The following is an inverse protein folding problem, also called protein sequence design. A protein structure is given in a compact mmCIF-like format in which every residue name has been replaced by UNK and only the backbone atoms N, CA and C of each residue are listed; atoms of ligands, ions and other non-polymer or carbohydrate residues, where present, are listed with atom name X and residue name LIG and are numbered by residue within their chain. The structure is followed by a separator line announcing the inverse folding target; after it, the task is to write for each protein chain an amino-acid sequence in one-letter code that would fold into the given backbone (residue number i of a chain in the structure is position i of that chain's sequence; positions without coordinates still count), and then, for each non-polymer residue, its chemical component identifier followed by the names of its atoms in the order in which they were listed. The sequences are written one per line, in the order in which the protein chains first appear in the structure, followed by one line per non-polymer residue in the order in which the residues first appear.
data_IF_871803066830
#
_entry.id   IF_871803066830
#
_cell.length_a   1.000
_cell.length_b   1.000
_cell.length_c   1.000
_cell.angle_alpha   90.00
_cell.angle_beta   90.00
_cell.angle_gamma   90.00
#
_symmetry.space_group_name_H-M   'P 1'
#
loop_
_entity.id
_entity.type
_entity.pdbx_description
1 polymer ?
#
# COMPACT_ATOMS: atom_id res chain seq x y z
N UNK A 1 -11.16 1.72 -22.12
CA UNK A 1 -10.74 0.53 -20.76
C UNK A 1 -11.01 0.94 -19.84
N UNK A 2 -12.26 -0.06 -19.49
CA UNK A 2 -13.15 -0.07 -18.11
C UNK A 2 -12.01 -0.91 -17.28
N UNK A 3 -11.26 -0.31 -16.36
CA UNK A 3 -10.02 -0.80 -15.97
C UNK A 3 -10.72 -1.02 -14.55
N UNK A 4 -10.35 -2.98 -13.90
CA UNK A 4 -10.79 -3.67 -13.22
C UNK A 4 -11.30 -2.46 -11.75
N UNK A 5 -12.39 -1.83 -11.08
CA UNK A 5 -12.85 -2.04 -10.22
C UNK A 5 -12.84 -3.11 -8.80
N UNK A 6 -12.13 -3.39 -8.49
CA UNK A 6 -11.94 -4.31 -7.32
C UNK A 6 -11.42 -4.10 -5.91
N UNK A 7 -11.01 -5.58 -5.06
CA UNK A 7 -10.81 -5.08 -3.77
C UNK A 7 -9.46 -4.38 -3.66
N UNK A 8 -8.63 -4.20 -4.57
CA UNK A 8 -7.61 -3.61 -4.44
C UNK A 8 -7.33 -2.20 -5.73
N UNK A 9 -8.39 -2.05 -5.85
CA UNK A 9 -8.70 -0.33 -7.18
C UNK A 9 -9.67 0.19 -7.08
N UNK A 10 -9.32 0.98 -6.48
CA UNK A 10 -10.75 1.84 -6.34
C UNK A 10 -11.11 3.30 -7.45
N UNK A 11 -10.50 2.51 -8.61
CA UNK A 11 -10.72 3.24 -10.03
C UNK A 11 -9.88 3.85 -10.23
N UNK A 12 -9.81 4.92 -11.46
CA UNK A 12 -8.69 6.14 -11.88
C UNK A 12 -8.72 7.14 -10.61
N UNK A 13 -7.85 8.34 -10.82
CA UNK A 13 -7.99 9.60 -10.25
C UNK A 13 -8.82 10.00 -10.84
N UNK A 14 -9.82 10.80 -9.98
CA UNK A 14 -10.75 11.94 -10.75
C UNK A 14 -10.61 13.31 -11.51
N UNK A 15 -10.62 13.47 -12.99
CA UNK A 15 -10.28 14.66 -13.45
C UNK A 15 -10.33 15.82 -12.49
N UNK A 16 -9.51 16.84 -12.69
CA UNK A 16 -8.78 17.94 -11.76
C UNK A 16 -8.64 17.80 -10.32
N UNK A 17 -8.52 15.90 -9.80
CA UNK A 17 -8.09 15.85 -8.63
C UNK A 17 -6.77 15.03 -8.50
N UNK A 18 -6.11 15.80 -7.35
CA UNK A 18 -4.70 15.22 -7.32
C UNK A 18 -4.44 13.45 -6.56
N UNK A 19 -3.58 12.81 -6.91
CA UNK A 19 -3.20 10.92 -6.15
C UNK A 19 -3.77 11.49 -4.75
N UNK A 20 -3.89 12.49 -3.61
CA UNK A 20 -3.79 12.54 -1.98
C UNK A 20 -5.20 12.84 -1.89
N UNK A 21 -5.78 13.89 -2.98
CA UNK A 21 -7.07 14.18 -2.73
C UNK A 21 -8.44 12.90 -3.16
N UNK A 22 -8.03 12.34 -4.17
CA UNK A 22 -9.02 10.86 -4.50
C UNK A 22 -8.76 10.08 -3.50
N UNK A 23 -7.74 9.65 -2.79
CA UNK A 23 -7.09 8.49 -1.64
C UNK A 23 -7.85 9.22 -0.35
N UNK A 24 -7.99 10.67 0.08
CA UNK A 24 -9.09 10.69 0.92
C UNK A 24 -10.59 10.93 0.81
N UNK A 25 -10.97 11.08 -0.63
CA UNK A 25 -12.76 11.18 -1.26
C UNK A 25 -12.52 9.72 -0.66
N UNK A 26 -11.82 8.51 -1.51
CA UNK A 26 -12.26 7.05 -0.93
C UNK A 26 -11.94 6.57 0.47
N UNK A 27 -11.68 7.27 1.10
CA UNK A 27 -11.45 6.95 2.25
C UNK A 27 -12.12 6.04 3.31
N UNK A 28 -13.52 6.47 3.47
CA UNK A 28 -14.48 5.72 4.02
C UNK A 28 -15.40 4.70 2.99
N UNK A 29 -14.44 4.33 1.89
CA UNK A 29 -14.79 2.82 1.02
C UNK A 29 -13.48 1.76 1.44
N UNK A 30 -12.45 2.59 2.19
CA UNK A 30 -11.39 1.73 2.35
C UNK A 30 -11.96 0.51 4.08
N UNK A 31 -12.00 -0.86 3.93
CA UNK A 31 -12.55 -1.55 4.94
C UNK A 31 -11.88 -1.87 5.74
N UNK A 32 -10.03 -1.79 5.46
CA UNK A 32 -9.25 -2.23 6.46
C UNK A 32 -8.46 -0.84 6.53
N UNK A 33 -8.08 -0.37 7.91
CA UNK A 33 -7.12 0.28 8.13
C UNK A 33 -6.11 0.18 9.16
N UNK A 34 -4.72 0.32 8.67
CA UNK A 34 -3.03 -0.03 9.22
C UNK A 34 -3.61 0.69 10.56
N UNK A 35 -3.10 -0.52 11.63
CA UNK A 35 -2.98 0.47 12.98
C UNK A 35 -1.29 1.03 13.08
N UNK A 36 -0.92 2.02 13.03
CA UNK A 36 0.74 1.83 13.27
C UNK A 36 1.18 1.60 14.34
N UNK A 37 0.45 1.67 15.39
CA UNK A 37 1.31 1.18 16.81
C UNK A 37 1.20 -0.43 17.10
N UNK A 38 0.73 -0.88 16.04
CA UNK A 38 0.79 -2.60 16.06
C UNK A 38 2.29 -2.88 15.77
N UNK A 39 2.71 -4.26 16.39
CA UNK A 39 4.42 -4.64 15.91
C UNK A 39 4.21 -6.05 15.85
N UNK A 40 4.49 -6.20 14.71
CA UNK A 40 4.47 -7.94 14.16
C UNK A 40 5.78 -8.31 14.54
N UNK A 41 6.93 -7.61 14.39
CA UNK A 41 8.60 -7.87 14.45
C UNK A 41 8.55 -8.54 12.69
N UNK A 42 7.45 -8.98 11.38
CA UNK A 42 7.98 -9.66 10.81
C UNK A 42 8.79 -9.02 9.15
N UNK A 43 8.65 -9.47 8.76
CA UNK A 43 9.22 -8.77 7.07
C UNK A 43 8.13 -8.88 6.29
N UNK A 44 6.93 -8.30 6.76
CA UNK A 44 5.71 -8.63 5.73
C UNK A 44 5.37 -6.71 4.91
N UNK A 45 4.75 -6.98 4.17
CA UNK A 45 3.91 -5.79 3.51
C UNK A 45 3.28 -4.70 4.90
N UNK A 46 2.31 -5.54 5.38
CA UNK A 46 1.92 -4.54 6.70
C UNK A 46 2.66 -3.86 7.64
N UNK A 47 3.66 -4.89 7.74
CA UNK A 47 5.06 -4.40 9.45
C UNK A 47 5.71 -3.40 8.31
N UNK A 48 5.70 -3.04 7.30
CA UNK A 48 6.86 -2.35 6.34
C UNK A 48 6.53 -0.99 6.27
N UNK A 49 4.82 -1.03 6.09
CA UNK A 49 3.88 -0.04 6.11
C UNK A 49 3.96 0.69 7.37
N UNK A 50 3.64 0.10 8.30
CA UNK A 50 3.78 1.01 9.85
C UNK A 50 5.59 1.15 10.19
N UNK A 51 5.94 0.95 9.83
CA UNK A 51 7.57 0.85 9.91
C UNK A 51 8.05 2.81 8.89
N UNK A 52 7.19 2.44 7.85
CA UNK A 52 7.10 3.91 7.50
C UNK A 52 6.33 4.74 7.92
N UNK A 53 5.35 4.87 8.31
CA UNK A 53 4.42 5.56 9.10
C UNK A 53 5.59 6.01 10.46
N UNK A 54 6.11 5.24 10.91
CA UNK A 54 6.95 5.53 12.23
C UNK A 54 8.00 6.38 11.81
N UNK A 55 8.83 6.37 10.88
CA UNK A 55 9.97 6.76 10.81
C UNK A 55 9.62 8.63 9.75
N UNK A 56 7.76 8.80 9.10
CA UNK A 56 7.44 9.91 9.10
C UNK A 56 7.41 10.76 10.43
N UNK A 57 7.21 10.07 11.80
CA UNK A 57 6.55 10.86 12.80
C UNK A 57 7.53 10.93 13.57
N UNK A 58 9.28 10.42 13.33
CA UNK A 58 10.39 11.40 13.69
C UNK A 58 10.45 12.97 13.74
N UNK A 59 11.10 13.70 14.80
CA UNK A 59 11.41 14.69 14.17
C UNK A 59 11.81 15.15 13.37
N UNK A 60 12.95 14.33 12.61
CA UNK A 60 13.64 14.18 11.22
C UNK A 60 13.83 12.79 10.56
N UNK A 61 12.72 12.63 10.09
CA UNK A 61 12.70 11.61 9.09
C UNK A 61 13.51 11.10 8.66
N UNK A 62 14.29 9.81 7.80
CA UNK A 62 15.55 9.58 6.94
C UNK A 62 14.70 8.82 5.46
N UNK A 63 14.71 10.03 5.15
CA UNK A 63 14.19 9.87 3.64
C UNK A 63 14.19 9.01 3.41
N UNK A 64 15.56 8.89 2.77
CA UNK A 64 16.81 7.17 2.27
C UNK A 64 16.10 5.89 3.30
N UNK A 65 15.89 6.03 3.92
CA UNK A 65 15.06 4.68 4.99
C UNK A 65 13.45 4.65 4.36
N UNK A 66 12.65 5.60 4.13
CA UNK A 66 11.47 5.48 3.72
C UNK A 66 11.41 5.46 2.57
N UNK A 67 12.74 5.42 1.33
CA UNK A 67 12.22 5.33 0.13
C UNK A 67 12.89 3.49 -0.05
N UNK A 68 13.77 3.08 0.72
CA UNK A 68 13.68 1.57 1.07
C UNK A 68 12.58 0.88 1.11
N UNK A 69 12.40 1.48 2.44
CA UNK A 69 10.92 0.39 3.10
C UNK A 69 9.40 0.84 1.94
N UNK A 70 9.72 1.94 0.90
CA UNK A 70 8.46 1.92 0.33
C UNK A 70 9.01 0.52 -1.21
N UNK A 71 10.10 0.99 -2.01
CA UNK A 71 10.30 -0.35 -2.37
C UNK A 71 10.25 -1.75 -1.89
N UNK A 72 10.48 -1.98 -0.65
CA UNK A 72 10.38 -3.16 0.08
C UNK A 72 8.82 -3.65 -0.04
N UNK A 73 8.03 -2.55 0.48
CA UNK A 73 6.45 -2.83 0.36
C UNK A 73 5.91 -3.33 -1.09
N UNK A 74 6.58 -2.61 -2.09
CA UNK A 74 5.93 -3.01 -3.32
C UNK A 74 6.71 -4.42 -3.46
N UNK A 75 7.48 -4.83 -3.38
CA UNK A 75 8.33 -6.07 -3.54
C UNK A 75 7.21 -7.04 -2.67
N UNK A 76 6.93 -7.37 -1.59
CA UNK A 76 6.01 -7.62 -0.89
C UNK A 76 4.54 -7.45 -1.70
N UNK A 77 4.08 -6.78 -2.17
CA UNK A 77 2.96 -6.46 -2.47
C UNK A 77 3.19 -7.57 -4.28
N UNK A 78 3.91 -7.44 -4.86
CA UNK A 78 4.13 -7.72 -5.92
C UNK A 78 4.34 -9.71 -5.83
N UNK A 79 5.27 -9.97 -4.91
CA UNK A 79 4.97 -10.93 -4.55
C UNK A 79 3.85 -12.11 -4.10
N UNK A 80 2.67 -10.87 -3.37
CA UNK A 80 1.46 -11.64 -2.86
C UNK A 80 0.54 -11.70 -4.40
N UNK A 81 0.54 -10.58 -5.08
CA UNK A 81 -0.31 -10.73 -6.43
C UNK A 81 0.65 -12.29 -7.34
N UNK A 82 1.94 -12.09 -7.35
CA UNK A 82 2.21 -13.34 -8.33
C UNK A 82 1.91 -14.46 -7.48
N UNK A 83 1.62 -15.02 -6.14
CA UNK A 83 1.42 -15.82 -5.19
C UNK A 83 -0.60 -16.35 -5.80
N UNK A 84 -0.88 -15.09 -5.55
CA UNK A 84 -2.59 -15.05 -5.67
C UNK A 84 -2.89 -15.57 -6.90
N UNK A 85 -1.66 -14.92 -8.67
CA UNK A 85 -2.25 -15.62 -9.60
C UNK A 85 -1.84 -16.82 -9.97
N UNK A 86 -0.77 -17.44 -8.87
CA UNK A 86 -0.56 -19.16 -9.14
C UNK A 86 -1.42 -19.56 -8.97
N UNK A 87 -2.09 -19.57 -7.89
CA UNK A 87 -3.11 -19.86 -7.09
C UNK A 87 -4.33 -20.31 -7.71
N UNK A 88 -5.19 -18.95 -8.82
CA UNK A 88 -5.93 -19.35 -9.51
C UNK A 88 -5.59 -19.86 -11.12
N UNK A 89 -4.20 -20.49 -10.87
CA UNK A 89 -4.09 -20.71 -12.59
C UNK A 89 -3.87 -19.31 -13.78
N UNK A 90 -4.27 -18.36 -13.06
CA UNK A 90 -3.60 -17.26 -14.15
C UNK A 90 -2.22 -16.91 -14.48
N UNK A 91 -1.75 -16.70 -15.72
CA UNK A 91 -0.27 -16.99 -16.05
C UNK A 91 0.34 -15.10 -15.02
N UNK A 92 1.48 -15.70 -14.64
CA UNK A 92 2.05 -14.66 -13.97
C UNK A 92 2.47 -13.00 -15.20
#
# INVERSE_FOLDING_TARGET
MSGEEGLTNLGPVPEGMSFLEATRAVAGQRKYQLNPRHESRRLTICETLREIWRETEKPAPDLDAIRELVMAAGDYAKRMDARIKELKGEPC
#
